data_IF_686966901425
#
_entry.id   IF_686966901425
#
_cell.length_a   1.000
_cell.length_b   1.000
_cell.length_c   1.000
_cell.angle_alpha   90.00
_cell.angle_beta   90.00
_cell.angle_gamma   90.00
#
_symmetry.space_group_name_H-M   'P 1'
#
loop_
_entity.id
_entity.type
_entity.pdbx_description
1 polymer ?
#
# COMPACT_ATOMS: atom_id res chain seq x y z
N UNK A 1 -14.85 -18.81 -6.34
CA UNK A 1 -14.65 -18.08 -5.38
C UNK A 1 -13.95 -17.88 -4.86
N UNK A 2 -12.41 -17.67 -4.34
CA UNK A 2 -11.67 -18.08 -3.66
C UNK A 2 -10.48 -16.58 -3.88
N UNK A 3 -11.01 -15.44 -3.79
CA UNK A 3 -10.07 -14.01 -2.92
C UNK A 3 -10.82 -13.10 -2.46
N UNK A 4 -11.15 -13.51 -1.08
CA UNK A 4 -11.49 -12.79 0.04
C UNK A 4 -10.52 -13.24 1.43
N UNK A 5 -9.84 -14.44 1.24
CA UNK A 5 -9.10 -14.99 2.89
C UNK A 5 -7.69 -13.93 3.36
N UNK A 6 -7.22 -13.07 2.06
CA UNK A 6 -5.77 -12.63 2.68
C UNK A 6 -6.46 -10.86 3.04
N UNK A 7 -7.14 -10.73 2.93
CA UNK A 7 -7.31 -9.14 3.46
C UNK A 7 -8.01 -9.28 4.90
N UNK A 8 -8.77 -10.07 5.05
CA UNK A 8 -9.10 -10.12 6.32
C UNK A 8 -8.62 -10.83 7.53
N UNK A 9 -7.46 -11.95 7.08
CA UNK A 9 -6.00 -12.01 8.22
C UNK A 9 -5.48 -10.94 8.83
N UNK A 10 -5.35 -9.81 7.70
CA UNK A 10 -4.72 -8.51 8.23
C UNK A 10 -5.53 -8.03 9.52
N UNK A 11 -7.15 -7.90 9.36
CA UNK A 11 -7.66 -7.48 10.44
C UNK A 11 -7.72 -8.09 11.95
N UNK A 12 -7.20 -9.43 11.78
CA UNK A 12 -7.41 -10.26 13.09
C UNK A 12 -5.35 -10.11 13.93
N UNK A 13 -4.78 -9.71 13.82
CA UNK A 13 -3.46 -8.98 13.98
C UNK A 13 -2.46 -10.40 13.86
N UNK A 14 -2.77 -11.10 12.88
CA UNK A 14 -1.84 -12.13 12.88
C UNK A 14 -0.76 -12.08 11.90
N UNK A 15 0.69 -11.48 13.12
CA UNK A 15 2.12 -11.16 11.96
C UNK A 15 2.67 -12.05 11.83
N UNK A 16 2.46 -13.52 12.33
CA UNK A 16 3.63 -14.60 12.25
C UNK A 16 3.49 -15.74 10.92
N UNK A 17 2.18 -15.65 10.31
CA UNK A 17 2.15 -16.71 9.06
C UNK A 17 3.00 -16.85 8.18
N UNK A 18 3.73 -15.19 7.50
CA UNK A 18 3.73 -14.92 6.20
C UNK A 18 5.22 -15.42 6.37
N UNK A 19 6.08 -15.66 7.68
CA UNK A 19 7.45 -16.22 6.77
C UNK A 19 7.38 -17.68 6.63
N UNK A 20 6.31 -18.72 6.91
CA UNK A 20 6.89 -20.24 6.96
C UNK A 20 6.98 -20.60 5.50
N UNK A 21 6.39 -19.95 4.37
CA UNK A 21 6.05 -20.38 3.19
C UNK A 21 7.04 -20.34 2.61
N UNK A 22 8.16 -19.18 2.56
CA UNK A 22 8.84 -18.89 1.44
C UNK A 22 10.04 -19.81 2.08
N UNK A 23 10.46 -20.48 2.50
CA UNK A 23 11.88 -20.63 3.62
C UNK A 23 12.56 -22.22 3.56
N UNK A 24 12.13 -22.88 2.31
CA UNK A 24 12.56 -23.93 1.54
C UNK A 24 13.35 -24.05 0.40
N UNK A 25 14.00 -23.27 -0.07
CA UNK A 25 14.86 -23.47 -1.44
C UNK A 25 16.35 -22.56 -1.07
N UNK A 26 17.44 -23.44 -0.43
CA UNK A 26 18.73 -22.91 -0.72
C UNK A 26 19.45 -23.94 0.79
N UNK A 27 20.27 -25.00 0.69
CA UNK A 27 21.83 -25.34 1.14
C UNK A 27 21.71 -26.52 0.68
N UNK A 28 22.65 -27.53 -0.04
CA UNK A 28 23.23 -28.47 0.46
C UNK A 28 24.49 -29.03 1.18
N UNK A 29 24.06 -29.46 2.40
CA UNK A 29 25.24 -30.50 3.39
C UNK A 29 26.53 -29.83 3.51
N UNK A 30 27.19 -30.26 4.74
CA UNK A 30 26.73 -31.04 6.15
C UNK A 30 27.04 -30.66 6.63
N UNK A 31 26.64 -30.77 8.31
CA UNK A 31 27.09 -31.20 9.74
C UNK A 31 25.72 -31.59 10.53
N UNK A 32 25.40 -32.45 11.04
CA UNK A 32 25.45 -32.89 12.30
C UNK A 32 24.10 -33.36 12.35
N UNK A 33 23.77 -34.95 12.46
CA UNK A 33 22.72 -36.18 12.60
C UNK A 33 21.50 -35.66 13.93
N UNK A 34 21.31 -34.29 14.35
CA UNK A 34 20.68 -34.05 15.32
C UNK A 34 19.79 -32.95 15.10
N UNK A 35 20.33 -31.97 14.33
CA UNK A 35 19.67 -30.88 13.65
C UNK A 35 17.87 -31.45 12.57
N UNK A 36 17.83 -32.81 12.17
CA UNK A 36 16.65 -32.73 11.55
C UNK A 36 15.74 -32.81 12.03
N UNK A 37 15.47 -33.95 13.48
CA UNK A 37 14.56 -33.71 13.71
C UNK A 37 13.87 -32.68 14.71
N UNK A 38 14.47 -31.61 15.30
CA UNK A 38 14.08 -30.30 15.54
C UNK A 38 13.30 -29.73 14.43
N UNK A 39 14.03 -29.20 13.70
CA UNK A 39 13.93 -28.58 12.39
C UNK A 39 12.37 -29.22 12.02
N UNK A 40 12.30 -30.79 11.76
CA UNK A 40 10.95 -31.25 11.29
C UNK A 40 9.74 -31.10 12.31
N UNK A 41 10.19 -30.97 13.93
CA UNK A 41 9.13 -30.78 14.99
C UNK A 41 8.82 -29.48 14.90
N UNK A 42 9.80 -28.58 14.75
CA UNK A 42 8.78 -27.30 14.86
C UNK A 42 8.35 -27.03 13.33
N UNK A 43 8.68 -27.74 12.24
CA UNK A 43 7.67 -27.09 11.57
C UNK A 43 6.37 -28.58 11.55
N UNK A 44 6.51 -29.28 11.87
CA UNK A 44 5.18 -29.79 12.51
C UNK A 44 4.16 -29.20 13.30
N UNK A 45 4.88 -28.37 13.75
CA UNK A 45 4.15 -27.58 15.19
C UNK A 45 3.73 -26.38 14.77
N UNK A 46 4.63 -25.92 13.60
CA UNK A 46 4.43 -24.37 12.97
C UNK A 46 2.78 -24.99 11.85
N UNK A 47 2.71 -26.63 11.29
CA UNK A 47 2.07 -26.51 9.86
C UNK A 47 0.59 -26.90 10.70
N UNK A 48 0.51 -27.46 12.39
CA UNK A 48 -0.73 -27.50 13.19
C UNK A 48 -0.99 -26.25 13.53
N UNK A 49 -0.29 -25.32 14.17
CA UNK A 49 -0.73 -23.68 14.52
C UNK A 49 -1.20 -22.72 13.11
N UNK A 50 -0.52 -23.55 11.84
CA UNK A 50 -1.15 -22.96 10.52
C UNK A 50 -2.96 -23.42 10.21
N UNK A 51 -2.71 -25.42 10.59
CA UNK A 51 -3.93 -25.33 10.11
C UNK A 51 -5.50 -25.11 11.20
N UNK A 52 -5.03 -25.00 12.48
CA UNK A 52 -5.79 -24.51 13.52
C UNK A 52 -6.06 -23.16 13.25
N UNK A 53 -5.02 -22.31 12.79
CA UNK A 53 -5.53 -20.60 12.18
C UNK A 53 -6.25 -20.80 10.97
N UNK A 54 -6.32 -21.67 10.12
CA UNK A 54 -7.22 -21.59 8.72
C UNK A 54 -8.85 -22.27 9.77
N UNK A 55 -8.72 -23.05 10.30
CA UNK A 55 -10.17 -23.99 11.47
C UNK A 55 -10.75 -22.54 11.86
N UNK A 56 -10.39 -21.70 12.57
CA UNK A 56 -10.32 -20.67 13.39
C UNK A 56 -10.97 -19.87 11.96
N UNK A 57 -10.22 -19.41 11.37
CA UNK A 57 -10.78 -18.19 10.22
C UNK A 57 -11.96 -19.00 9.47
N UNK A 58 -12.29 -20.11 9.30
CA UNK A 58 -13.51 -21.25 8.27
C UNK A 58 -13.85 -21.08 9.43
N UNK A 59 -13.88 -21.24 10.69
CA UNK A 59 -15.16 -21.18 11.87
C UNK A 59 -15.89 -19.49 12.18
N UNK A 60 -14.86 -18.56 12.01
CA UNK A 60 -14.91 -17.19 12.06
C UNK A 60 -16.30 -16.42 10.91
N UNK A 61 -15.35 -17.16 9.70
CA UNK A 61 -15.85 -17.17 8.15
C UNK A 61 -17.62 -17.74 8.40
N UNK A 62 -17.84 -18.57 8.91
CA UNK A 62 -19.53 -19.38 8.66
C UNK A 62 -19.72 -18.41 10.06
N UNK A 63 -19.28 -17.90 10.79
CA UNK A 63 -20.41 -17.51 12.15
C UNK A 63 -20.59 -16.33 11.53
N UNK A 64 -20.03 -15.84 10.64
CA UNK A 64 -20.75 -14.28 10.07
C UNK A 64 -21.21 -14.46 8.53
N UNK A 65 -21.73 -16.00 8.06
CA UNK A 65 -22.62 -15.68 7.33
C UNK A 65 -23.91 -15.13 7.35
N UNK A 66 -24.39 -14.30 6.49
CA UNK A 66 -25.60 -13.71 6.37
C UNK A 66 -26.66 -14.28 6.17
N UNK A 67 -27.59 -14.28 7.66
CA UNK A 67 -28.61 -15.00 7.53
C UNK A 67 -29.97 -14.49 6.41
N UNK A 68 -30.50 -15.88 5.92
CA UNK A 68 -31.46 -15.56 5.30
C UNK A 68 -32.26 -14.36 5.50
N UNK A 69 -32.47 -13.68 6.10
CA UNK A 69 -33.66 -13.02 6.75
C UNK A 69 -33.08 -12.02 7.13
N UNK A 70 -31.90 -11.39 7.19
CA UNK A 70 -30.82 -10.42 6.64
C UNK A 70 -30.53 -10.03 5.17
N UNK A 71 -30.46 -11.08 4.31
CA UNK A 71 -30.16 -10.96 2.90
C UNK A 71 -31.73 -10.54 2.77
N UNK A 72 -32.52 -10.96 3.28
CA UNK A 72 -34.50 -10.78 2.31
C UNK A 72 -34.37 -9.46 2.83
N UNK A 73 -34.32 -9.12 3.98
CA UNK A 73 -34.02 -7.60 4.60
C UNK A 73 -33.63 -6.41 3.45
N UNK A 74 -32.38 -7.35 3.50
CA UNK A 74 -31.21 -6.29 2.39
C UNK A 74 -31.88 -6.11 1.09
N UNK A 75 -32.45 -7.17 0.50
CA UNK A 75 -32.82 -7.10 -0.55
C UNK A 75 -34.15 -6.52 -0.78
N UNK A 76 -35.70 -6.59 0.39
CA UNK A 76 -36.29 -5.32 0.65
C UNK A 76 -35.97 -4.50 0.41
N UNK A 77 -34.80 -3.58 0.75
CA UNK A 77 -34.70 -1.98 0.70
C UNK A 77 -33.85 -1.93 -0.35
N UNK A 78 -33.21 -3.09 -1.37
CA UNK A 78 -33.14 -2.58 -2.95
C UNK A 78 -33.73 -2.28 -3.54
N UNK A 79 -35.30 -2.99 -3.43
CA UNK A 79 -36.11 -3.01 -4.16
C UNK A 79 -36.80 -2.22 -4.12
N UNK A 80 -37.10 -1.83 -3.13
CA UNK A 80 -37.55 -0.18 -2.31
C UNK A 80 -37.04 1.31 -3.46
N UNK A 81 -35.64 1.04 -3.55
CA UNK A 81 -34.71 2.20 -3.77
C UNK A 81 -35.14 2.20 -5.13
N UNK A 82 -34.84 0.91 -5.79
CA UNK A 82 -35.32 0.68 -7.39
C UNK A 82 -36.22 1.28 -7.66
N UNK A 83 -37.08 0.97 -7.04
CA UNK A 83 -38.67 1.80 -7.04
C UNK A 83 -39.04 2.93 -6.95
N UNK A 84 -37.81 3.45 -6.10
CA UNK A 84 -38.09 5.20 -6.23
C UNK A 84 -38.85 5.58 -5.12
N UNK A 85 -39.26 4.17 -4.09
CA UNK A 85 -39.69 4.19 -2.50
C UNK A 85 -38.82 5.06 -1.79
N UNK A 86 -38.08 6.10 -1.55
CA UNK A 86 -36.71 6.19 -0.88
C UNK A 86 -37.26 6.37 0.75
N UNK A 87 -37.93 7.12 1.35
CA UNK A 87 -38.58 7.02 2.24
C UNK A 87 -39.06 5.98 2.80
N UNK A 88 -39.78 4.72 2.35
CA UNK A 88 -39.70 3.32 2.92
C UNK A 88 -38.42 2.41 3.08
N UNK A 89 -37.25 2.59 1.83
CA UNK A 89 -36.19 2.22 2.24
C UNK A 89 -35.71 2.98 2.91
N UNK A 90 -35.55 3.91 3.40
CA UNK A 90 -34.62 4.43 4.66
C UNK A 90 -35.10 3.83 5.96
N UNK A 91 -36.37 3.99 5.62
CA UNK A 91 -37.08 3.42 7.73
C UNK A 91 -36.38 2.43 7.56
N UNK A 92 -37.11 1.40 6.48
CA UNK A 92 -36.54 -0.53 6.37
C UNK A 92 -35.14 -0.61 7.27
N UNK A 93 -34.28 0.57 6.94
CA UNK A 93 -32.45 0.43 6.39
C UNK A 93 -33.00 0.94 8.22
N UNK A 94 -33.03 1.95 8.31
CA UNK A 94 -32.99 2.01 9.54
C UNK A 94 -33.09 1.16 10.98
N UNK A 95 -34.30 0.53 10.35
CA UNK A 95 -35.23 -0.35 11.68
C UNK A 95 -33.98 -1.82 11.53
N UNK A 96 -33.17 -2.05 10.53
CA UNK A 96 -32.65 -3.41 10.08
C UNK A 96 -31.21 -2.78 10.51
N UNK A 97 -30.37 -1.71 10.41
CA UNK A 97 -29.34 -1.37 11.30
C UNK A 97 -28.81 -2.25 12.46
N UNK A 98 -29.98 -2.02 12.94
CA UNK A 98 -29.35 -2.64 14.57
C UNK A 98 -30.12 -4.14 14.88
N UNK A 99 -30.18 -4.59 13.99
CA UNK A 99 -30.79 -6.71 14.21
C UNK A 99 -29.93 -6.94 13.27
N UNK A 100 -29.26 -6.29 12.03
CA UNK A 100 -28.26 -7.17 11.10
C UNK A 100 -27.14 -7.16 12.24
N UNK A 101 -26.65 -8.31 11.92
CA UNK A 101 -25.12 -8.86 12.76
C UNK A 101 -24.17 -8.45 12.26
N UNK A 102 -24.55 -9.15 10.32
CA UNK A 102 -23.73 -9.10 9.61
C UNK A 102 -22.98 -7.81 9.18
N UNK A 103 -21.28 -7.26 9.34
CA UNK A 103 -21.16 -6.28 8.56
C UNK A 103 -20.78 -5.60 7.36
N UNK A 104 -21.16 -6.93 6.91
CA UNK A 104 -20.97 -6.46 5.24
C UNK A 104 -22.32 -5.40 4.42
N UNK A 105 -23.32 -6.51 5.54
CA UNK A 105 -24.56 -6.27 5.01
C UNK A 105 -25.12 -5.02 5.54
N UNK A 106 -24.79 -4.95 6.87
CA UNK A 106 -24.99 -3.48 7.78
C UNK A 106 -24.09 -2.13 6.42
N UNK A 107 -23.08 -2.51 5.84
CA UNK A 107 -22.75 -1.24 5.39
C UNK A 107 -23.34 -0.82 3.91
N UNK A 108 -23.81 -2.49 2.98
CA UNK A 108 -24.63 -2.12 1.99
C UNK A 108 -25.89 -1.48 2.69
N UNK A 109 -26.62 -1.63 3.73
CA UNK A 109 -27.47 -0.69 4.08
C UNK A 109 -27.26 0.61 3.95
N UNK A 110 -26.20 0.79 4.45
CA UNK A 110 -25.56 2.36 5.04
C UNK A 110 -25.48 3.01 3.78
N UNK A 111 -24.86 1.98 2.99
CA UNK A 111 -24.61 3.00 1.26
C UNK A 111 -26.44 2.79 0.81
N UNK A 112 -27.00 2.19 0.92
CA UNK A 112 -28.23 1.87 0.03
C UNK A 112 -29.26 2.96 1.16
N UNK A 113 -28.75 3.92 2.26
CA UNK A 113 -29.38 4.28 2.39
C UNK A 113 -28.57 5.91 2.08
N UNK A 114 -27.68 6.15 1.92
CA UNK A 114 -26.67 7.61 1.06
C UNK A 114 -27.00 7.48 -0.09
N UNK A 115 -27.54 6.27 -0.69
CA UNK A 115 -28.11 6.66 -2.25
C UNK A 115 -29.68 7.05 -2.16
N UNK A 116 -30.08 6.41 -1.48
CA UNK A 116 -31.55 6.89 -1.12
C UNK A 116 -31.80 8.68 -0.87
N UNK A 117 -30.98 8.83 0.23
CA UNK A 117 -31.00 10.08 0.86
C UNK A 117 -30.68 11.55 -0.81
N UNK A 118 -29.89 10.81 -0.95
CA UNK A 118 -28.88 11.03 -2.48
C UNK A 118 -30.23 11.73 -3.70
N UNK A 119 -30.79 10.17 -4.11
CA UNK A 119 -31.97 10.44 -5.25
C UNK A 119 -33.26 11.60 -4.69
N UNK A 120 -33.26 10.98 -3.33
CA UNK A 120 -34.32 12.01 -2.74
C UNK A 120 -33.60 13.78 -2.95
N UNK A 121 -32.72 13.65 -3.09
CA UNK A 121 -32.26 15.32 -3.50
C UNK A 121 -32.00 16.15 -2.07
N UNK A 122 -32.19 14.70 -0.53
CA UNK A 122 -31.94 15.55 0.78
C UNK A 122 -30.16 15.77 0.66
N UNK A 123 -29.63 16.42 -0.04
CA UNK A 123 -28.48 16.89 0.02
C UNK A 123 -27.39 16.64 1.35
N UNK A 124 -27.62 17.75 2.03
CA UNK A 124 -27.71 17.49 3.62
C UNK A 124 -27.73 16.42 4.36
N UNK A 125 -28.53 15.65 3.66
CA UNK A 125 -28.47 13.95 4.80
C UNK A 125 -27.95 13.06 3.98
N UNK A 126 -27.82 13.32 2.22
CA UNK A 126 -26.80 12.48 1.69
C UNK A 126 -25.78 12.30 2.00
N UNK A 127 -24.87 13.69 2.22
CA UNK A 127 -23.52 14.31 2.58
C UNK A 127 -23.35 13.35 3.87
N UNK A 128 -23.65 13.62 5.14
CA UNK A 128 -23.80 12.90 6.38
C UNK A 128 -23.57 11.36 6.09
N UNK A 129 -24.25 11.06 5.71
CA UNK A 129 -24.57 9.20 4.77
C UNK A 129 -23.60 8.89 4.54
N UNK A 130 -22.74 9.38 3.69
CA UNK A 130 -21.40 9.36 3.15
C UNK A 130 -20.49 9.32 3.96
N UNK A 131 -20.92 10.46 4.35
CA UNK A 131 -19.46 10.67 5.76
C UNK A 131 -19.23 9.56 6.60
N UNK A 132 -20.20 9.10 6.78
CA UNK A 132 -20.60 8.13 7.46
C UNK A 132 -20.43 6.55 7.61
N UNK A 133 -20.66 6.19 5.66
CA UNK A 133 -20.25 5.12 5.00
C UNK A 133 -18.96 5.08 5.23
N UNK A 134 -17.95 6.51 4.29
CA UNK A 134 -17.21 6.72 4.61
C UNK A 134 -16.05 6.27 5.15
N UNK A 135 -16.17 6.63 6.48
CA UNK A 135 -15.96 6.22 7.99
C UNK A 135 -15.50 4.59 8.75
N UNK A 136 -16.54 3.88 7.79
CA UNK A 136 -16.55 2.27 8.26
C UNK A 136 -15.56 1.51 7.38
N UNK A 137 -14.77 2.07 6.19
CA UNK A 137 -13.74 1.52 5.72
C UNK A 137 -11.90 2.58 6.02
N UNK A 138 -11.39 1.50 5.89
CA UNK A 138 -9.77 1.46 6.36
C UNK A 138 -9.70 3.13 5.54
N UNK A 139 -8.90 3.74 6.04
CA UNK A 139 -8.28 5.06 5.20
C UNK A 139 -7.20 4.38 4.18
N UNK A 140 -7.75 4.96 2.85
CA UNK A 140 -6.55 4.36 1.68
C UNK A 140 -7.14 3.13 1.07
N UNK A 141 -8.42 2.44 1.35
CA UNK A 141 -9.36 1.70 0.71
C UNK A 141 -10.08 2.36 -0.28
N UNK A 142 -10.69 1.84 -1.52
CA UNK A 142 -10.78 2.10 -2.81
C UNK A 142 -12.14 2.31 -2.62
N UNK A 143 -13.03 1.87 -1.42
CA UNK A 143 -14.28 2.39 -1.15
C UNK A 143 -14.53 3.68 0.08
N UNK A 144 -13.44 4.06 0.76
CA UNK A 144 -13.13 5.26 1.33
C UNK A 144 -12.52 5.95 0.61
N UNK A 145 -11.84 6.16 -0.42
CA UNK A 145 -11.17 7.64 -1.20
C UNK A 145 -12.47 7.24 -2.08
N UNK A 146 -13.69 6.53 -2.92
CA UNK A 146 -15.21 6.59 -3.36
C UNK A 146 -15.80 7.74 -2.69
N UNK A 147 -16.08 6.91 -1.70
CA UNK A 147 -17.14 7.91 -0.68
C UNK A 147 -16.68 9.38 -0.14
N UNK A 148 -15.60 9.64 0.10
CA UNK A 148 -14.60 10.09 0.47
C UNK A 148 -15.21 11.63 -0.98
N UNK A 149 -14.65 11.10 -2.03
CA UNK A 149 -14.85 11.71 -3.42
C UNK A 149 -16.30 12.55 -3.42
N UNK A 150 -17.54 11.21 -3.10
CA UNK A 150 -18.59 11.62 -2.99
C UNK A 150 -19.38 13.08 -2.29
N UNK A 151 -18.54 12.66 -1.03
CA UNK A 151 -18.62 13.54 -0.26
C UNK A 151 -18.48 15.28 -0.43
N UNK A 152 -17.02 14.79 -0.81
CA UNK A 152 -16.07 15.94 -1.51
C UNK A 152 -17.66 16.93 -2.37
N UNK A 153 -17.59 16.30 -3.64
CA UNK A 153 -18.59 16.49 -4.42
C UNK A 153 -19.77 16.98 -3.85
N UNK A 154 -20.33 16.65 -2.98
CA UNK A 154 -21.78 17.37 -2.52
C UNK A 154 -21.48 17.85 -1.34
N UNK A 155 -20.40 18.48 -0.82
CA UNK A 155 -19.99 19.60 -0.03
C UNK A 155 -19.69 20.48 -1.24
N UNK A 156 -19.44 20.25 -2.32
CA UNK A 156 -19.11 21.03 -2.99
C UNK A 156 -20.33 21.59 -4.12
N UNK A 157 -21.28 20.82 -4.18
CA UNK A 157 -22.55 21.05 -4.68
C UNK A 157 -23.31 22.11 -4.11
N UNK A 158 -24.20 23.10 -4.82
CA UNK A 158 -25.43 23.54 -4.48
C UNK A 158 -26.77 23.36 -5.30
N UNK A 159 -27.22 23.04 -4.40
CA UNK A 159 -28.87 22.24 -4.76
C UNK A 159 -28.43 20.93 -5.89
N UNK A 160 -27.33 20.31 -5.51
CA UNK A 160 -27.14 19.22 -5.80
C UNK A 160 -26.59 18.97 -7.21
N UNK A 161 -26.21 20.48 -7.90
CA UNK A 161 -25.39 20.85 -8.94
C UNK A 161 -24.02 21.10 -8.74
N UNK A 162 -23.19 19.89 -9.41
CA UNK A 162 -21.61 20.21 -9.35
C UNK A 162 -21.23 21.23 -10.20
N UNK A 163 -20.49 22.28 -10.16
CA UNK A 163 -20.76 23.38 -10.68
C UNK A 163 -19.36 23.44 -12.18
N UNK A 164 -18.46 22.71 -11.34
CA UNK A 164 -17.07 21.91 -12.05
C UNK A 164 -17.56 21.12 -13.32
N UNK A 165 -18.39 20.38 -13.06
CA UNK A 165 -19.41 19.29 -14.34
C UNK A 165 -20.17 20.15 -14.99
N UNK A 166 -20.81 20.94 -14.56
CA UNK A 166 -22.01 22.72 -14.96
C UNK A 166 -20.84 23.11 -16.24
N UNK A 167 -19.66 23.66 -15.86
CA UNK A 167 -18.94 24.41 -16.56
C UNK A 167 -18.26 23.49 -18.12
N UNK A 168 -17.88 22.20 -17.45
CA UNK A 168 -17.84 21.04 -18.52
C UNK A 168 -18.75 20.85 -19.22
N UNK A 169 -19.76 20.99 -19.39
CA UNK A 169 -20.59 20.89 -20.03
C UNK A 169 -21.22 22.47 -20.73
N UNK A 170 -20.54 23.13 -20.63
CA UNK A 170 -21.05 24.07 -21.37
C UNK A 170 -21.99 25.75 -20.92
N UNK A 171 -22.05 25.22 -18.74
CA UNK A 171 -23.36 25.77 -18.13
C UNK A 171 -24.38 24.84 -17.81
N UNK A 172 -24.54 23.88 -18.48
CA UNK A 172 -25.79 22.66 -18.12
C UNK A 172 -25.63 22.81 -16.71
N UNK A 173 -26.63 22.73 -16.08
CA UNK A 173 -27.62 23.30 -14.56
C UNK A 173 -28.78 22.22 -14.65
N UNK A 174 -29.26 21.82 -15.60
CA UNK A 174 -30.22 20.87 -15.65
C UNK A 174 -29.60 19.15 -14.92
N UNK A 175 -28.51 18.88 -14.90
CA UNK A 175 -27.96 17.63 -14.51
C UNK A 175 -27.76 17.68 -13.05
N UNK A 176 -28.55 17.20 -12.38
CA UNK A 176 -28.51 16.42 -11.01
C UNK A 176 -27.52 15.52 -10.27
N UNK A 177 -26.91 15.20 -9.04
CA UNK A 177 -26.28 14.50 -8.52
C UNK A 177 -27.01 13.73 -8.04
N UNK A 178 -28.60 13.24 -8.09
CA UNK A 178 -29.51 12.60 -7.65
C UNK A 178 -29.30 11.09 -9.02
N UNK A 179 -28.75 11.43 -10.24
CA UNK A 179 -28.45 10.54 -11.37
C UNK A 179 -27.18 9.97 -10.56
N UNK A 180 -27.12 8.33 -10.58
CA UNK A 180 -26.04 7.75 -10.84
C UNK A 180 -24.71 7.91 -12.34
N UNK A 181 -24.94 8.20 -13.10
CA UNK A 181 -24.29 8.37 -14.37
C UNK A 181 -23.74 9.97 -14.37
N UNK A 182 -24.40 11.26 -13.61
CA UNK A 182 -24.25 12.46 -13.38
C UNK A 182 -23.19 12.67 -11.91
N UNK A 183 -22.96 11.81 -11.07
CA UNK A 183 -22.06 11.31 -9.72
C UNK A 183 -20.98 10.71 -10.72
N UNK A 184 -21.06 9.74 -11.38
CA UNK A 184 -20.09 8.76 -12.04
C UNK A 184 -18.88 9.95 -13.17
N UNK A 185 -19.84 10.89 -13.43
CA UNK A 185 -19.21 12.22 -14.80
C UNK A 185 -19.22 12.77 -13.50
N UNK A 186 -19.06 13.26 -12.44
CA UNK A 186 -18.65 14.65 -11.42
C UNK A 186 -17.22 14.08 -10.87
N UNK A 187 -17.19 12.95 -10.85
CA UNK A 187 -16.28 11.69 -9.71
C UNK A 187 -14.59 11.73 -11.21
N UNK A 188 -14.98 12.35 -11.94
CA UNK A 188 -14.19 11.61 -13.36
C UNK A 188 -13.42 12.96 -13.78
N UNK A 189 -14.63 14.11 -13.80
CA UNK A 189 -14.29 15.78 -13.85
C UNK A 189 -13.34 16.08 -12.64
N UNK A 190 -13.60 15.53 -11.41
CA UNK A 190 -13.12 15.91 -10.01
C UNK A 190 -10.85 15.17 -10.15
N UNK A 191 -11.35 14.13 -10.58
CA UNK A 191 -10.06 13.23 -10.97
C UNK A 191 -9.13 14.14 -12.29
N UNK A 192 -10.15 14.26 -13.40
CA UNK A 192 -9.21 15.26 -14.56
C UNK A 192 -8.45 16.34 -14.07
N UNK A 193 -8.93 16.94 -13.62
CA UNK A 193 -8.95 18.30 -13.03
C UNK A 193 -7.43 18.07 -12.04
N UNK A 194 -7.76 17.15 -10.93
CA UNK A 194 -6.59 16.59 -10.50
C UNK A 194 -5.05 16.20 -11.03
N UNK A 195 -5.86 15.36 -12.11
CA UNK A 195 -4.71 14.34 -13.27
C UNK A 195 -3.79 15.88 -13.70
N UNK A 196 -4.62 17.02 -14.19
CA UNK A 196 -3.72 17.65 -14.44
C UNK A 196 -2.38 18.48 -13.94
N UNK A 197 -2.37 18.48 -12.52
CA UNK A 197 -1.20 18.87 -12.08
C UNK A 197 -0.32 17.53 -11.52
N UNK A 198 -0.51 16.40 -12.26
CA UNK A 198 0.75 15.45 -12.25
C UNK A 198 1.67 15.81 -12.87
N UNK A 199 1.93 16.36 -13.91
CA UNK A 199 3.17 16.38 -14.50
C UNK A 199 4.01 17.58 -13.72
N UNK A 200 3.58 18.69 -13.53
CA UNK A 200 4.35 19.28 -11.88
C UNK A 200 4.72 18.74 -10.73
N UNK A 201 4.01 17.66 -10.35
CA UNK A 201 4.22 16.63 -9.42
C UNK A 201 5.47 15.71 -9.48
N UNK A 202 5.53 15.47 -10.90
CA UNK A 202 6.28 14.12 -11.28
C UNK A 202 7.89 14.96 -11.49
N UNK A 203 7.83 16.63 -11.63
CA UNK A 203 9.09 17.37 -11.61
C UNK A 203 10.04 17.08 -10.39
N UNK A 204 9.39 17.63 -9.07
CA UNK A 204 10.09 17.02 -8.10
C UNK A 204 10.50 15.71 -7.83
N UNK A 205 10.24 14.56 -8.27
CA UNK A 205 10.74 13.04 -8.58
C UNK A 205 11.84 12.83 -9.43
N UNK A 206 11.85 13.83 -10.27
CA UNK A 206 12.78 13.68 -11.13
C UNK A 206 14.37 14.44 -10.78
N UNK A 207 13.94 15.27 -9.54
CA UNK A 207 14.72 16.27 -9.14
C UNK A 207 15.31 16.12 -8.03
N UNK A 208 14.84 14.70 -7.58
CA UNK A 208 15.29 14.33 -6.00
C UNK A 208 16.74 13.99 -5.95
N UNK A 209 17.35 14.65 -5.38
CA UNK A 209 18.99 14.60 -4.53
C UNK A 209 19.13 13.78 -3.81
N UNK A 210 18.63 12.69 -2.95
CA UNK A 210 18.76 11.45 -2.48
C UNK A 210 17.06 10.24 -2.95
N UNK A 211 18.01 9.47 -2.06
CA UNK A 211 16.85 8.11 -2.03
C UNK A 211 15.59 8.67 -1.21
N UNK A 212 16.37 9.13 0.13
CA UNK A 212 14.96 9.55 0.69
C UNK A 212 14.61 10.66 0.22
N UNK A 213 14.84 11.63 -0.46
CA UNK A 213 13.76 12.82 -1.18
C UNK A 213 13.33 12.29 -1.76
N UNK A 214 13.47 11.11 -2.50
CA UNK A 214 12.68 10.96 -3.51
C UNK A 214 11.71 9.64 -3.36
N UNK A 215 11.48 8.61 -2.51
CA UNK A 215 10.79 8.14 -2.01
C UNK A 215 10.02 9.01 -0.89
N UNK A 216 10.09 10.47 -0.18
CA UNK A 216 8.99 11.34 -0.05
C UNK A 216 8.32 11.40 -0.88
N UNK A 217 8.47 11.90 -2.05
CA UNK A 217 7.92 12.60 -2.98
C UNK A 217 6.88 11.34 -3.56
N UNK A 218 7.67 10.30 -4.35
CA UNK A 218 6.83 9.59 -5.21
C UNK A 218 6.35 8.68 -3.74
N UNK A 219 5.86 8.05 -2.97
CA UNK A 219 5.25 7.31 -2.51
C UNK A 219 3.63 8.32 -2.41
N UNK A 220 3.33 9.66 -2.33
CA UNK A 220 2.40 9.91 -2.29
C UNK A 220 1.72 10.33 -3.55
N UNK A 221 2.77 10.26 -4.59
CA UNK A 221 2.31 10.74 -5.86
C UNK A 221 1.45 9.27 -6.33
N UNK A 222 2.17 8.14 -6.50
CA UNK A 222 1.63 6.69 -6.37
C UNK A 222 0.01 6.53 -5.91
N UNK A 223 0.33 6.76 -4.31
CA UNK A 223 -1.41 6.74 -4.02
C UNK A 223 -2.39 7.93 -4.41
N UNK A 224 -2.21 9.01 -4.83
CA UNK A 224 -2.04 9.71 -5.53
C UNK A 224 -3.35 9.38 -7.10
N UNK A 225 -2.21 9.04 -8.21
CA UNK A 225 -2.45 8.19 -9.11
C UNK A 225 -3.50 6.91 -8.95
N UNK A 226 -3.46 6.45 -7.25
CA UNK A 226 -4.47 5.19 -7.50
C UNK A 226 -5.69 5.55 -6.77
N UNK A 227 -5.82 6.77 -6.24
CA UNK A 227 -6.81 8.08 -5.98
C UNK A 227 -7.51 7.90 -7.07
N UNK A 228 -6.74 8.54 -8.28
CA UNK A 228 -7.54 8.64 -9.70
C UNK A 228 -8.28 8.01 -10.76
N UNK A 229 -7.23 6.90 -10.32
CA UNK A 229 -7.70 5.59 -11.02
C UNK A 229 -9.45 4.92 -10.28
N UNK A 230 -9.52 4.98 -9.07
CA UNK A 230 -10.27 4.47 -8.64
C UNK A 230 -11.52 5.49 -8.90
N UNK A 231 -11.26 6.81 -9.28
CA UNK A 231 -12.46 7.72 -9.27
C UNK A 231 -12.53 8.09 -10.84
N UNK A 232 -11.62 7.55 -11.25
CA UNK A 232 -12.08 7.66 -12.87
C UNK A 232 -11.04 6.42 -13.46
N UNK A 233 -11.99 5.36 -13.33
CA UNK A 233 -11.43 4.24 -14.27
C UNK A 233 -10.74 4.00 -15.46
N UNK A 234 -11.07 5.31 -16.53
CA UNK A 234 -10.64 5.26 -17.99
C UNK A 234 -9.30 6.11 -17.83
N UNK A 235 -8.57 6.58 -16.78
CA UNK A 235 -7.46 7.30 -17.00
C UNK A 235 -6.86 6.83 -18.09
N UNK A 236 -5.94 7.39 -18.49
CA UNK A 236 -5.24 6.77 -19.73
C UNK A 236 -3.41 6.27 -18.84
N UNK A 237 -3.12 5.11 -19.05
CA UNK A 237 -2.26 4.22 -18.33
C UNK A 237 -0.94 5.26 -18.59
N UNK A 238 -0.85 6.08 -19.78
CA UNK A 238 0.24 6.91 -19.58
C UNK A 238 0.90 7.64 -18.62
N UNK A 239 0.14 7.97 -17.77
CA UNK A 239 0.42 8.53 -15.89
C UNK A 239 0.82 7.42 -15.22
N UNK A 240 0.42 6.74 -15.03
CA UNK A 240 1.27 5.47 -14.20
C UNK A 240 2.89 5.17 -14.84
N UNK A 241 3.12 4.70 -16.32
CA UNK A 241 4.17 4.48 -16.80
C UNK A 241 5.08 5.83 -16.49
N UNK A 242 4.21 7.26 -16.94
CA UNK A 242 5.33 8.17 -16.82
C UNK A 242 6.14 8.52 -15.33
N UNK A 243 4.95 8.51 -14.38
CA UNK A 243 5.61 7.98 -13.07
C UNK A 243 6.49 7.23 -12.40
N UNK A 244 6.30 6.09 -13.06
CA UNK A 244 7.19 4.94 -12.72
C UNK A 244 8.40 5.36 -13.25
N UNK A 245 8.24 5.03 -14.69
CA UNK A 245 9.49 5.64 -15.54
C UNK A 245 10.33 6.89 -14.87
N UNK A 246 9.72 7.81 -14.67
CA UNK A 246 10.37 9.07 -13.50
C UNK A 246 11.24 8.29 -12.54
N UNK A 247 10.56 7.34 -11.69
CA UNK A 247 10.93 7.28 -10.24
C UNK A 247 12.37 5.96 -11.05
N UNK A 248 12.22 5.39 -11.84
CA UNK A 248 13.04 3.96 -12.34
C UNK A 248 14.31 4.48 -12.70
N UNK A 249 14.13 5.57 -13.72
CA UNK A 249 15.42 6.57 -14.39
C UNK A 249 16.16 7.60 -13.35
N UNK A 250 15.28 8.17 -12.34
CA UNK A 250 16.00 9.04 -11.14
C UNK A 250 16.40 7.65 -10.00
N UNK A 251 16.06 6.66 -9.65
CA UNK A 251 17.07 5.93 -9.03
C UNK A 251 17.88 5.21 -9.34
N UNK A 252 17.71 5.07 -10.54
CA UNK A 252 19.31 4.02 -11.60
C UNK A 252 20.55 5.11 -11.70
N UNK A 253 20.30 6.75 -11.32
CA UNK A 253 20.85 7.34 -11.45
C UNK A 253 21.43 7.33 -10.02
N UNK A 254 20.95 7.34 -8.90
CA UNK A 254 20.93 7.84 -7.85
C UNK A 254 22.15 6.30 -7.67
N UNK A 255 21.08 5.48 -7.76
CA UNK A 255 22.09 3.90 -7.67
C UNK A 255 23.29 3.66 -7.97
N UNK A 256 23.33 4.19 -9.66
CA UNK A 256 24.64 3.80 -10.49
C UNK A 256 26.12 4.98 -8.86
N UNK A 257 25.60 6.32 -9.18
CA UNK A 257 26.53 6.79 -8.24
C UNK A 257 26.19 6.66 -6.46
N UNK A 258 25.73 5.64 -6.03
CA UNK A 258 26.16 5.15 -4.53
C UNK A 258 26.60 3.83 -4.93
N UNK A 259 26.82 2.72 -6.45
CA UNK A 259 27.35 1.97 -6.30
C UNK A 259 29.11 2.20 -6.12
N UNK A 260 29.22 3.34 -7.61
CA UNK A 260 30.73 3.56 -7.42
C UNK A 260 31.51 4.73 -6.36
N UNK A 261 30.95 5.09 -5.50
CA UNK A 261 30.76 5.81 -4.29
C UNK A 261 31.51 4.26 -3.57
N UNK A 262 30.41 3.20 -3.09
CA UNK A 262 30.61 2.29 -2.45
C UNK A 262 31.70 1.34 -2.90
N UNK A 263 31.76 0.95 -4.17
CA UNK A 263 32.92 0.44 -4.51
C UNK A 263 34.45 0.85 -4.34
N UNK A 264 34.55 2.09 -4.74
CA UNK A 264 35.79 2.97 -4.27
C UNK A 264 35.88 2.51 -2.54
N UNK A 265 34.51 2.62 -1.41
CA UNK A 265 35.34 2.35 -0.30
C UNK A 265 35.54 1.19 0.22
N UNK A 266 34.79 -0.05 -0.40
CA UNK A 266 35.04 -1.11 -0.30
C UNK A 266 36.36 -1.58 -0.82
N UNK A 267 37.16 -0.91 -1.98
CA UNK A 267 38.64 -1.26 -2.30
C UNK A 267 39.57 -0.51 -0.78
N UNK A 268 39.21 0.73 -0.44
CA UNK A 268 39.45 1.27 0.70
C UNK A 268 39.66 0.26 2.06
N UNK A 269 38.60 -0.23 2.49
CA UNK A 269 38.26 -0.86 3.44
C UNK A 269 39.00 -2.23 3.20
N UNK A 270 38.80 -3.48 2.17
CA UNK A 270 40.11 -4.34 1.91
C UNK A 270 41.43 -3.91 2.10
N UNK A 271 41.97 -3.00 1.80
CA UNK A 271 43.50 -2.53 1.67
C UNK A 271 43.72 -2.10 3.52
N UNK A 272 42.65 -1.55 4.06
CA UNK A 272 42.95 -1.28 5.60
C UNK A 272 42.85 -2.44 6.28
N UNK A 273 41.89 -3.64 5.80
CA UNK A 273 41.69 -4.96 6.97
C UNK A 273 43.03 -5.72 6.81
N UNK A 274 43.45 -6.23 5.01
CA UNK A 274 44.88 -6.13 5.22
C UNK A 274 45.78 -5.73 6.24
N UNK A 275 45.64 -4.84 6.22
CA UNK A 275 47.25 -3.89 7.11
C UNK A 275 46.63 -4.03 8.58
N UNK A 276 46.16 -4.45 9.51
CA UNK A 276 45.49 -5.25 10.94
C UNK A 276 45.35 -3.83 11.83
N UNK A 277 44.86 -2.86 11.17
CA UNK A 277 45.08 -1.56 11.77
C UNK A 277 43.34 -1.40 12.38
N UNK A 278 43.24 -1.67 13.33
CA UNK A 278 41.57 -1.34 14.14
C UNK A 278 41.70 0.47 14.22
N UNK A 279 40.49 0.64 13.24
CA UNK A 279 39.99 2.23 13.10
C UNK A 279 38.75 2.48 13.19
N UNK A 280 38.37 2.89 14.24
CA UNK A 280 36.56 3.18 14.85
C UNK A 280 35.77 4.02 13.64
N UNK A 281 36.61 4.53 12.98
CA UNK A 281 36.03 6.01 12.13
C UNK A 281 35.79 4.67 10.78
N UNK A 282 36.47 3.88 10.35
CA UNK A 282 36.72 3.15 9.60
C UNK A 282 35.14 1.91 9.52
N UNK A 283 34.99 1.48 10.45
CA UNK A 283 34.09 0.61 10.71
C UNK A 283 32.51 1.67 10.92
N UNK A 284 32.48 2.78 11.72
CA UNK A 284 31.63 3.69 11.51
C UNK A 284 31.75 3.81 10.16
N UNK A 285 32.42 4.99 9.17
CA UNK A 285 32.13 4.38 8.00
C UNK A 285 31.42 3.48 7.23
N UNK A 286 31.61 1.74 7.82
CA UNK A 286 31.39 0.67 6.91
C UNK A 286 29.75 0.95 7.15
N UNK A 287 29.25 0.82 8.62
CA UNK A 287 27.75 1.23 9.02
C UNK A 287 27.26 2.20 8.02
N UNK A 288 27.43 3.34 8.21
CA UNK A 288 26.50 4.46 7.54
C UNK A 288 26.53 4.03 5.96
N UNK A 289 27.89 2.81 5.34
CA UNK A 289 27.07 2.84 3.89
C UNK A 289 27.03 1.48 3.79
N UNK A 290 26.87 0.64 4.77
CA UNK A 290 26.18 -0.71 4.94
C UNK A 290 24.45 -0.06 4.73
N UNK A 291 24.08 1.24 5.52
CA UNK A 291 22.64 1.94 6.06
C UNK A 291 22.11 2.22 4.35
N UNK A 292 23.41 2.87 3.95
CA UNK A 292 22.92 3.75 2.27
C UNK A 292 22.33 2.15 1.53
N UNK A 293 23.06 1.44 1.33
CA UNK A 293 22.58 -0.36 0.83
C UNK A 293 21.10 -0.33 1.20
N UNK A 294 20.74 -0.40 2.51
CA UNK A 294 19.55 -1.18 3.20
C UNK A 294 18.72 0.31 2.31
N UNK A 295 18.58 1.37 2.31
CA UNK A 295 17.88 2.41 1.66
C UNK A 295 17.64 2.27 0.31
N UNK A 296 18.64 2.04 -0.38
CA UNK A 296 18.66 1.25 -1.88
C UNK A 296 17.76 0.27 -1.93
N UNK A 297 18.24 -0.71 -1.37
CA UNK A 297 16.88 -2.11 -1.66
C UNK A 297 15.60 -1.07 -1.18
N UNK A 298 15.30 -0.53 0.27
CA UNK A 298 14.02 -0.38 0.40
C UNK A 298 13.32 0.65 -0.75
N UNK A 299 14.12 1.06 -1.03
CA UNK A 299 13.43 2.15 -2.61
C UNK A 299 12.97 1.32 -4.05
N UNK A 300 14.06 0.61 -4.06
CA UNK A 300 14.01 -0.61 -5.29
C UNK A 300 12.75 -1.47 -5.06
N UNK A 301 12.58 -1.72 -3.68
CA UNK A 301 11.31 -2.78 -3.32
C UNK A 301 9.95 -2.09 -3.56
N UNK A 302 9.70 -0.29 -3.15
CA UNK A 302 8.71 0.49 -3.20
C UNK A 302 8.51 0.81 -4.51
N UNK A 303 9.65 0.96 -5.33
CA UNK A 303 9.42 1.01 -7.37
C UNK A 303 8.41 -0.24 -7.38
N UNK A 304 9.01 -1.49 -7.19
CA UNK A 304 8.03 -2.68 -7.37
C UNK A 304 6.84 -2.48 -6.63
N UNK A 305 6.42 -2.44 -5.94
CA UNK A 305 5.58 -2.47 -5.03
C UNK A 305 4.11 -1.15 -5.96
N UNK A 306 4.95 -0.36 -6.22
CA UNK A 306 4.45 1.07 -7.16
C UNK A 306 3.87 0.71 -8.05
N UNK A 307 4.60 -0.23 -8.40
CA UNK A 307 4.45 -1.29 -10.33
C UNK A 307 3.34 -1.94 -10.01
N UNK A 308 3.30 -2.57 -9.25
CA UNK A 308 2.22 -3.75 -8.88
C UNK A 308 0.87 -3.15 -8.02
N UNK A 309 0.72 -1.81 -7.51
CA UNK A 309 -0.33 -0.99 -6.92
C UNK A 309 -1.35 -0.25 -8.14
N UNK A 310 -0.24 0.01 -9.14
CA UNK A 310 -0.75 0.95 -10.38
C UNK A 310 -1.31 -0.32 -11.47
N UNK A 311 -2.63 -0.89 -11.60
CA UNK A 311 -2.89 -1.52 -12.21
C UNK A 311 -2.64 -0.96 -14.43
N UNK A 312 -2.24 0.15 -14.49
CA UNK A 312 -1.80 0.38 -15.85
C UNK A 312 -0.40 0.15 -16.09
N UNK A 313 0.29 -0.79 -15.14
CA UNK A 313 1.79 -0.62 -15.31
C UNK A 313 2.17 -2.33 -15.07
N UNK A 314 0.70 -3.20 -15.01
CA UNK A 314 1.12 -4.97 -14.80
C UNK A 314 1.18 -5.25 -16.14
N UNK A 315 0.53 -5.08 -17.69
CA UNK A 315 0.69 -5.31 -18.26
C UNK A 315 1.50 -4.69 -19.31
N UNK A 316 2.47 -3.80 -18.93
CA UNK A 316 3.56 -2.73 -19.66
C UNK A 316 4.84 -3.67 -20.04
N UNK A 317 5.06 -4.08 -21.04
CA UNK A 317 6.56 -4.52 -21.44
C UNK A 317 7.59 -4.09 -20.51
N UNK A 318 7.92 -2.81 -21.28
CA UNK A 318 8.55 -2.14 -20.22
C UNK A 318 9.23 -2.44 -19.17
N UNK A 319 7.71 -2.39 -18.64
CA UNK A 319 7.41 -2.49 -16.83
C UNK A 319 7.98 -3.86 -16.39
N UNK A 320 8.39 -4.96 -17.06
CA UNK A 320 8.80 -5.98 -17.09
C UNK A 320 10.46 -6.15 -17.02
N UNK A 321 10.66 -5.52 -17.68
CA UNK A 321 12.54 -4.96 -17.80
C UNK A 321 12.74 -4.23 -16.75
N UNK A 322 12.19 -3.38 -16.33
CA UNK A 322 12.73 -2.26 -14.88
C UNK A 322 12.20 -3.12 -13.78
N UNK A 323 11.18 -4.35 -13.68
CA UNK A 323 10.59 -5.14 -12.90
C UNK A 323 12.85 -6.11 -12.33
N UNK A 324 13.11 -6.55 -13.80
CA UNK A 324 14.25 -6.98 -13.16
C UNK A 324 15.59 -6.52 -13.51
N UNK A 325 15.76 -5.35 -14.16
CA UNK A 325 16.49 -4.15 -13.60
C UNK A 325 16.68 -3.79 -12.19
N UNK A 326 16.01 -3.45 -11.45
CA UNK A 326 14.99 -3.36 -10.08
C UNK A 326 15.93 -4.21 -9.20
N UNK A 327 15.44 -5.30 -9.52
CA UNK A 327 15.93 -7.33 -9.13
C UNK A 327 17.48 -7.06 -8.93
N UNK A 328 17.91 -6.83 -10.20
CA UNK A 328 19.33 -7.08 -10.02
C UNK A 328 20.44 -5.97 -9.40
N UNK A 329 19.72 -4.65 -9.43
CA UNK A 329 20.00 -3.35 -8.40
C UNK A 329 19.97 -3.89 -6.88
N UNK A 330 18.75 -4.86 -6.53
CA UNK A 330 18.63 -4.67 -5.44
C UNK A 330 19.45 -5.98 -4.88
N UNK A 331 20.24 -7.09 -5.83
CA UNK A 331 21.20 -8.23 -5.58
C UNK A 331 22.59 -7.56 -5.01
N UNK A 332 22.38 -6.67 -6.00
CA UNK A 332 24.06 -5.97 -6.16
C UNK A 332 24.25 -5.19 -4.91
N UNK A 333 23.15 -4.29 -4.47
CA UNK A 333 23.27 -3.78 -3.12
C UNK A 333 23.34 -4.53 -1.55
N UNK A 334 22.58 -5.86 -1.97
CA UNK A 334 22.78 -6.76 -0.73
C UNK A 334 24.00 -7.75 -0.84
N UNK A 335 24.61 -7.27 -2.11
CA UNK A 335 26.42 -8.04 -2.20
C UNK A 335 27.25 -6.92 -1.28
N UNK A 336 26.98 -5.75 -1.75
CA UNK A 336 27.71 -4.83 -1.02
C UNK A 336 27.62 -4.56 0.27
N UNK A 337 26.16 -4.91 0.78
CA UNK A 337 25.91 -4.51 2.35
C UNK A 337 27.07 -5.78 3.05
N UNK A 338 26.55 -6.41 2.47
CA UNK A 338 26.95 -7.86 2.99
C UNK A 338 29.07 -7.56 3.20
N UNK A 339 29.13 -7.36 2.21
CA UNK A 339 30.78 -7.26 2.32
C UNK A 339 31.10 -5.75 3.04
N UNK A 340 30.25 -4.51 3.52
CA UNK A 340 30.50 -3.76 4.30
C UNK A 340 29.75 -4.08 5.59
N UNK A 341 29.86 -5.60 5.82
CA UNK A 341 29.60 -6.08 7.35
C UNK A 341 31.27 -6.36 8.40
N UNK A 342 31.47 -5.83 9.00
CA UNK A 342 32.74 -5.74 9.90
C UNK A 342 32.41 -7.83 10.57
N UNK A 343 33.94 -7.97 9.84
CA UNK A 343 33.96 -9.72 10.28
C UNK A 343 33.59 -9.60 11.84
N UNK A 344 32.97 -10.61 12.20
CA UNK A 344 32.85 -11.10 13.46
C UNK A 344 34.19 -11.72 13.77
N UNK A 345 35.21 -10.62 14.09
CA UNK A 345 36.04 -11.53 14.61
C UNK A 345 35.92 -12.43 16.12
N UNK A 346 36.14 -13.31 15.97
CA UNK A 346 35.27 -14.59 17.25
C UNK A 346 36.59 -14.26 18.58
N UNK A 347 35.66 -13.12 19.27
CA UNK A 347 35.96 -13.00 20.87
C UNK A 347 35.88 -14.54 21.26
N UNK A 348 37.25 -15.50 20.94
CA UNK A 348 37.84 -16.61 22.07
C UNK A 348 38.05 -16.10 23.63
N UNK A 349 38.45 -14.76 23.80
CA UNK A 349 38.51 -13.88 24.49
C UNK A 349 37.73 -13.66 25.25
N UNK A 350 37.11 -13.65 26.65
CA UNK A 350 35.83 -13.17 27.26
C UNK A 350 35.57 -12.07 28.06
N UNK A 351 35.57 -11.22 26.72
CA UNK A 351 35.46 -9.73 27.24
C UNK A 351 33.98 -9.27 25.69
N UNK A 352 33.03 -9.38 26.76
CA UNK A 352 31.28 -9.22 26.07
C UNK A 352 31.71 -7.44 25.80
N UNK A 353 32.15 -6.63 24.71
CA UNK A 353 32.13 -5.31 23.82
C UNK A 353 31.27 -5.76 23.04
N UNK A 354 29.59 -5.53 22.83
CA UNK A 354 28.75 -5.52 22.20
C UNK A 354 28.36 -3.73 21.09
N UNK A 355 29.22 -4.25 20.01
CA UNK A 355 29.75 -2.65 19.44
C UNK A 355 28.24 -2.24 19.15
N UNK A 356 27.00 -2.89 18.86
CA UNK A 356 25.80 -2.41 18.19
C UNK A 356 25.35 -1.63 20.33
N UNK A 357 25.64 -1.27 21.09
CA UNK A 357 25.57 -0.99 22.01
C UNK A 357 25.73 0.27 22.56
N UNK A 358 27.40 0.71 21.52
CA UNK A 358 27.81 1.79 21.50
C UNK A 358 27.88 2.64 20.58
N UNK A 359 27.07 2.25 20.03
CA UNK A 359 26.73 3.00 18.23
C UNK A 359 25.28 3.48 18.32
N UNK A 360 24.83 3.11 19.86
CA UNK A 360 23.06 4.15 19.75
C UNK A 360 23.44 5.40 20.37
N UNK A 361 24.95 5.38 20.71
CA UNK A 361 25.09 6.34 21.65
C UNK A 361 25.90 7.79 20.92
N UNK A 362 26.19 6.84 19.72
CA UNK A 362 27.07 7.89 18.87
C UNK A 362 26.32 8.79 17.97
N UNK A 363 26.33 10.20 18.81
CA UNK A 363 26.24 11.03 17.42
C UNK A 363 27.04 11.89 16.91
N UNK A 364 26.75 12.25 15.77
CA UNK A 364 28.15 12.48 14.96
C UNK A 364 28.24 13.69 15.71
N UNK A 365 29.50 14.32 14.95
CA UNK A 365 30.32 15.77 15.54
C UNK A 365 29.87 16.58 14.10
N UNK A 366 28.68 17.37 14.78
CA UNK A 366 28.35 18.03 13.23
C UNK A 366 27.21 17.67 12.37
N UNK A 367 25.88 18.70 12.82
CA UNK A 367 25.13 18.23 11.45
C UNK A 367 25.36 19.28 10.19
N UNK A 368 25.11 18.89 9.26
CA UNK A 368 24.58 19.47 7.85
C UNK A 368 23.20 18.73 7.09
#
# INVERSE_FOLDING_TARGET
>A
MAILTLKQARRMGCTIAAAAVFGVWAAGAPAAERAPKQASAAAAEAADAAAKAMEAVEAAAEAQAPSPEEQETVARIEAAVDAGRYDEAIDLAKASVRTIKNEGLKTRVTHLVAQAQRKKKDWSRALAAYLALRDRFDKGSDEYIRYDAVAGILRASKDGVYYPLAEANGGDTSKTLDDDAVLAEALAVMARKQAEGLPLKLQPVASARTVEDLMKRFVPLVEELRRLRVLWPDLSASHDRSAVQTMAMRLADLGEKTIALLGSKQAEFEAMQKSRVRNTQVEAAMVQHRSMCERMIAAEKALTAAMDALKGAADWPEGQKLREDSAKRQAAYAELAQALTPGKDRGKDGGGHDWRRDMRDWQPPGGF
#
